data_IF_687546745300
#
_entry.id   IF_687546745300
#
_cell.length_a   1.000
_cell.length_b   1.000
_cell.length_c   1.000
_cell.angle_alpha   90.00
_cell.angle_beta   90.00
_cell.angle_gamma   90.00
#
_symmetry.space_group_name_H-M   'P 1'
#
loop_
_entity.id
_entity.type
_entity.pdbx_description
1 polymer ?
#
# COMPACT_ATOMS: atom_id res chain seq x y z
N UNK A 1 -23.59 26.40 -66.40
CA UNK A 1 -22.61 24.99 -66.77
C UNK A 1 -21.26 25.58 -65.65
N UNK A 2 -21.53 24.69 -64.51
CA UNK A 2 -20.04 24.92 -63.84
C UNK A 2 -19.49 23.08 -63.26
N UNK A 3 -19.04 22.65 -63.82
CA UNK A 3 -18.62 21.10 -63.71
C UNK A 3 -17.90 21.21 -62.27
N UNK A 4 -18.61 20.17 -61.58
CA UNK A 4 -18.55 19.36 -60.38
C UNK A 4 -16.80 19.07 -60.41
N UNK A 5 -16.25 19.67 -59.11
CA UNK A 5 -14.85 19.41 -58.68
C UNK A 5 -15.42 17.90 -58.24
N UNK A 6 -14.93 16.40 -58.98
CA UNK A 6 -15.02 15.32 -58.38
C UNK A 6 -14.23 14.94 -57.32
N UNK A 7 -14.75 14.47 -56.43
CA UNK A 7 -13.48 14.22 -54.93
C UNK A 7 -13.04 12.98 -55.57
N UNK A 8 -11.77 13.24 -55.72
CA UNK A 8 -10.41 11.85 -56.23
C UNK A 8 -10.89 10.88 -55.20
N UNK A 9 -12.04 9.87 -55.64
CA UNK A 9 -11.47 8.39 -55.22
C UNK A 9 -10.20 7.36 -55.54
N UNK A 10 -9.72 7.60 -54.03
CA UNK A 10 -8.03 7.16 -54.18
C UNK A 10 -7.85 6.07 -52.79
N UNK A 11 -6.75 5.30 -53.10
CA UNK A 11 -6.33 4.03 -52.27
C UNK A 11 -5.16 4.43 -51.39
N UNK A 12 -4.57 4.98 -50.27
CA UNK A 12 -3.27 4.53 -49.69
C UNK A 12 -3.25 2.90 -49.28
N UNK A 13 -2.21 2.96 -49.85
CA UNK A 13 -1.49 1.37 -49.60
C UNK A 13 -0.66 1.56 -47.71
N UNK A 14 -1.44 1.08 -47.21
CA UNK A 14 -0.24 0.73 -45.74
C UNK A 14 -0.23 -0.58 -45.44
N UNK A 15 1.14 -0.81 -44.82
CA UNK A 15 1.80 -2.27 -44.53
C UNK A 15 1.83 -1.75 -43.08
N UNK A 16 1.38 -3.46 -42.44
CA UNK A 16 0.84 -3.49 -41.40
C UNK A 16 1.82 -3.82 -40.24
N UNK A 17 2.40 -3.01 -39.31
CA UNK A 17 3.23 -2.76 -38.67
C UNK A 17 3.34 -3.58 -37.82
N UNK A 18 3.96 -4.05 -36.28
CA UNK A 18 4.19 -5.25 -35.25
C UNK A 18 3.07 -4.18 -34.36
N UNK A 19 2.18 -4.57 -33.56
CA UNK A 19 1.04 -4.10 -32.61
C UNK A 19 0.47 -3.39 -33.37
N UNK A 20 -0.24 -3.26 -34.85
CA UNK A 20 -1.02 -2.67 -35.16
C UNK A 20 -2.85 -3.66 -35.15
N UNK A 21 -3.38 -3.21 -34.91
CA UNK A 21 -4.49 -3.71 -35.31
C UNK A 21 -5.54 -2.89 -36.27
N UNK A 22 -6.51 -3.35 -36.59
CA UNK A 22 -7.56 -3.45 -38.15
C UNK A 22 -7.90 -1.91 -37.53
N UNK A 23 -8.78 -2.23 -36.20
CA UNK A 23 -9.76 -1.01 -35.27
C UNK A 23 -8.36 0.55 -35.54
N UNK A 24 -7.30 -0.20 -34.65
CA UNK A 24 -6.01 1.37 -34.99
C UNK A 24 -6.12 1.75 -35.51
N UNK A 25 -5.62 1.23 -37.24
CA UNK A 25 -5.39 1.59 -38.63
C UNK A 25 -6.72 2.17 -38.99
N UNK A 26 -7.99 2.17 -38.86
CA UNK A 26 -8.83 2.04 -39.37
C UNK A 26 -9.68 3.94 -38.81
N UNK A 27 -8.90 3.79 -37.26
CA UNK A 27 -9.35 5.05 -36.89
C UNK A 27 -8.28 6.27 -37.21
N UNK A 28 -6.59 5.56 -37.34
CA UNK A 28 -5.96 6.73 -37.37
C UNK A 28 -6.00 6.88 -39.23
N UNK A 29 -6.86 6.32 -39.88
CA UNK A 29 -7.16 7.27 -41.46
C UNK A 29 -8.22 7.31 -41.25
N UNK A 30 -8.96 7.48 -40.13
CA UNK A 30 -10.47 8.05 -40.18
C UNK A 30 -11.35 7.21 -41.06
N UNK A 31 -11.48 5.78 -41.16
CA UNK A 31 -12.25 4.77 -41.89
C UNK A 31 -12.72 4.31 -40.93
N UNK A 32 -14.04 3.49 -41.61
CA UNK A 32 -14.42 2.19 -41.17
C UNK A 32 -13.85 1.33 -41.02
N UNK A 33 -13.48 0.25 -40.59
CA UNK A 33 -12.37 -1.19 -40.23
C UNK A 33 -12.92 -2.05 -41.57
N UNK A 34 -14.58 -2.02 -41.48
CA UNK A 34 -14.83 -2.97 -42.82
C UNK A 34 -14.69 -2.48 -44.25
N UNK A 35 -14.62 -1.41 -44.39
CA UNK A 35 -13.66 -0.69 -45.59
C UNK A 35 -12.88 -0.71 -45.97
N UNK A 36 -11.64 -1.24 -45.09
CA UNK A 36 -10.44 -1.50 -44.88
C UNK A 36 -10.56 -3.24 -45.78
N UNK A 37 -11.17 -3.93 -44.83
CA UNK A 37 -11.50 -5.54 -44.79
C UNK A 37 -11.87 -5.42 -46.43
N UNK A 38 -12.95 -4.69 -46.95
CA UNK A 38 -13.91 -4.96 -48.26
C UNK A 38 -12.81 -4.90 -49.54
N UNK A 39 -11.55 -3.82 -49.37
CA UNK A 39 -10.60 -3.26 -50.16
C UNK A 39 -9.75 -3.71 -50.07
N UNK A 40 -9.60 -4.73 -48.74
CA UNK A 40 -8.15 -4.94 -48.98
C UNK A 40 -8.21 -6.94 -49.06
N UNK A 41 -9.97 -7.02 -49.38
CA UNK A 41 -10.00 -8.78 -49.26
C UNK A 41 -10.01 -9.57 -47.72
N UNK A 42 -9.89 -9.28 -47.14
CA UNK A 42 -9.55 -9.80 -45.73
C UNK A 42 -11.06 -10.15 -45.40
N UNK A 43 -11.18 -11.43 -44.87
CA UNK A 43 -12.07 -12.23 -44.06
C UNK A 43 -12.05 -12.17 -42.88
N UNK A 44 -11.55 -11.41 -41.79
CA UNK A 44 -11.06 -10.78 -40.67
C UNK A 44 -10.39 -10.05 -40.01
N UNK A 45 -10.66 -9.74 -39.13
CA UNK A 45 -9.88 -8.82 -38.13
C UNK A 45 -8.50 -8.90 -38.08
N UNK A 46 -7.80 -10.11 -38.20
CA UNK A 46 -6.51 -10.68 -37.67
C UNK A 46 -5.35 -10.00 -39.15
N UNK A 47 -4.38 -9.69 -38.64
CA UNK A 47 -3.50 -8.62 -39.55
C UNK A 47 -2.05 -9.50 -39.20
N UNK A 48 -1.65 -9.72 -40.27
CA UNK A 48 0.03 -10.35 -40.07
C UNK A 48 0.98 -8.95 -40.93
N UNK A 49 1.87 -9.04 -39.57
CA UNK A 49 3.12 -7.79 -40.34
C UNK A 49 3.68 -8.04 -41.61
N UNK A 50 3.84 -6.64 -42.24
CA UNK A 50 3.87 -6.33 -43.41
C UNK A 50 2.92 -7.13 -44.67
N UNK A 51 1.95 -7.51 -44.25
CA UNK A 51 0.13 -7.45 -45.08
C UNK A 51 0.65 -6.15 -45.58
N UNK A 52 0.00 -6.11 -47.00
CA UNK A 52 -0.24 -4.61 -47.34
C UNK A 52 -1.98 -4.55 -47.19
N UNK A 53 -2.61 -3.17 -47.28
CA UNK A 53 -3.63 -2.82 -46.53
C UNK A 53 -3.95 -1.87 -47.92
N UNK A 54 -5.27 -1.73 -48.02
CA UNK A 54 -5.87 -0.73 -49.51
C UNK A 54 -6.59 0.43 -48.23
N UNK A 55 -6.41 1.05 -47.92
CA UNK A 55 -7.26 2.11 -46.97
C UNK A 55 -7.82 2.93 -48.12
N UNK A 56 -9.15 3.35 -47.71
CA UNK A 56 -9.82 3.96 -48.81
C UNK A 56 -9.68 5.29 -48.16
N UNK A 57 -9.85 6.21 -49.22
CA UNK A 57 -9.43 7.65 -48.55
C UNK A 57 -11.07 8.08 -49.12
N UNK A 58 -11.75 7.09 -48.34
CA UNK A 58 -13.12 8.16 -48.29
C UNK A 58 -13.06 9.37 -47.68
N UNK A 59 -13.14 10.61 -47.80
CA UNK A 59 -13.96 11.80 -46.99
C UNK A 59 -15.30 11.35 -46.87
N UNK A 60 -14.78 10.77 -45.24
CA UNK A 60 -16.11 10.81 -43.85
C UNK A 60 -16.09 11.90 -43.93
N UNK A 61 -17.25 12.35 -44.58
CA UNK A 61 -17.78 13.79 -44.10
C UNK A 61 -18.15 13.74 -42.79
N UNK A 62 -16.96 14.56 -41.92
CA UNK A 62 -17.25 14.78 -41.22
C UNK A 62 -18.54 15.29 -40.54
N UNK A 63 -19.71 15.12 -40.38
CA UNK A 63 -20.73 15.13 -40.85
C UNK A 63 -20.94 14.67 -39.55
N UNK A 64 -21.80 15.80 -38.45
CA UNK A 64 -22.14 15.40 -36.64
C UNK A 64 -23.57 15.24 -37.03
N UNK A 65 -23.71 13.90 -36.56
CA UNK A 65 -25.03 13.22 -36.56
C UNK A 65 -25.95 14.26 -36.23
N UNK A 66 -27.25 14.00 -36.98
CA UNK A 66 -28.39 14.97 -37.07
C UNK A 66 -29.28 14.53 -35.89
N UNK A 67 -29.40 15.59 -34.63
CA UNK A 67 -29.92 15.60 -33.76
C UNK A 67 -31.49 15.64 -34.02
N UNK A 68 -32.77 15.15 -33.55
CA UNK A 68 -34.02 15.56 -33.29
C UNK A 68 -34.40 16.49 -33.20
N UNK A 69 -35.25 17.54 -33.29
CA UNK A 69 -35.96 18.56 -33.33
C UNK A 69 -36.21 17.78 -31.68
N UNK A 70 -36.15 19.09 -30.70
CA UNK A 70 -36.52 19.01 -29.27
C UNK A 70 -35.68 18.12 -28.53
N UNK A 71 -34.66 17.42 -28.89
CA UNK A 71 -33.56 17.04 -28.18
C UNK A 71 -32.26 18.08 -28.11
N UNK A 72 -31.95 18.36 -26.87
CA UNK A 72 -30.91 19.49 -26.38
C UNK A 72 -29.59 18.04 -26.44
N UNK A 73 -28.56 18.71 -27.15
CA UNK A 73 -27.14 18.23 -26.61
C UNK A 73 -26.37 18.80 -25.31
N UNK A 74 -26.09 17.34 -24.29
CA UNK A 74 -25.46 18.11 -23.44
C UNK A 74 -24.51 17.45 -23.04
N UNK A 75 -23.43 18.07 -22.58
CA UNK A 75 -21.48 17.54 -22.31
C UNK A 75 -21.75 17.10 -21.10
N UNK A 76 -22.03 16.18 -20.71
CA UNK A 76 -21.27 16.03 -18.93
C UNK A 76 -20.44 16.33 -18.43
N UNK A 77 -20.53 17.25 -17.18
CA UNK A 77 -19.48 17.92 -16.38
C UNK A 77 -18.45 17.12 -15.41
N UNK A 78 -17.98 16.82 -15.13
CA UNK A 78 -17.42 16.57 -13.43
C UNK A 78 -18.31 17.05 -12.34
N UNK A 79 -18.86 15.58 -11.49
CA UNK A 79 -19.87 15.65 -10.59
C UNK A 79 -21.09 15.66 -11.01
N UNK A 80 -21.40 15.71 -12.47
CA UNK A 80 -22.98 15.81 -12.82
C UNK A 80 -23.55 14.05 -12.56
N UNK A 81 -24.64 13.74 -11.96
CA UNK A 81 -25.30 13.04 -11.98
C UNK A 81 -26.73 12.89 -12.79
N UNK A 82 -27.24 11.79 -13.61
CA UNK A 82 -28.72 11.45 -14.32
C UNK A 82 -29.76 12.36 -13.17
N UNK A 83 -29.62 12.41 -12.15
CA UNK A 83 -30.54 13.38 -11.61
C UNK A 83 -30.59 14.29 -11.37
N UNK A 84 -29.34 14.93 -10.85
CA UNK A 84 -29.36 15.96 -10.84
C UNK A 84 -29.73 17.11 -12.45
N UNK A 85 -28.92 16.28 -13.86
CA UNK A 85 -29.23 16.83 -14.72
C UNK A 85 -30.88 16.98 -15.09
N UNK A 86 -31.57 15.65 -15.08
CA UNK A 86 -32.92 15.32 -14.87
C UNK A 86 -33.66 16.66 -14.41
N UNK A 87 -33.32 16.57 -13.12
CA UNK A 87 -33.49 18.06 -12.16
C UNK A 87 -33.64 19.02 -12.97
N UNK A 88 -32.55 19.63 -13.58
CA UNK A 88 -32.46 20.93 -14.26
C UNK A 88 -32.65 20.92 -15.58
N UNK A 89 -33.19 19.79 -16.03
CA UNK A 89 -33.62 20.36 -17.25
C UNK A 89 -35.75 19.82 -17.19
N UNK A 90 -35.93 19.81 -15.98
CA UNK A 90 -37.69 19.12 -15.99
C UNK A 90 -37.68 17.62 -16.83
N UNK A 91 -37.47 17.01 -16.89
CA UNK A 91 -37.28 15.73 -17.10
C UNK A 91 -37.48 14.63 -16.36
N UNK A 92 -38.02 13.53 -16.21
CA UNK A 92 -37.61 12.35 -15.42
C UNK A 92 -36.16 11.71 -15.91
N UNK A 93 -35.65 10.74 -14.97
CA UNK A 93 -34.98 9.95 -15.25
C UNK A 93 -35.21 9.08 -16.43
N UNK A 94 -36.15 8.10 -16.30
CA UNK A 94 -36.67 7.30 -17.50
C UNK A 94 -36.55 7.97 -18.96
N UNK A 95 -36.92 9.13 -18.80
CA UNK A 95 -37.32 10.02 -20.21
C UNK A 95 -35.47 10.14 -21.01
N UNK A 96 -34.64 10.33 -19.72
CA UNK A 96 -33.65 11.01 -19.82
C UNK A 96 -32.87 9.61 -20.51
N UNK A 97 -33.04 8.62 -20.17
CA UNK A 97 -32.50 6.97 -20.00
C UNK A 97 -33.27 6.29 -21.61
N UNK A 98 -34.58 6.92 -21.71
CA UNK A 98 -34.62 6.72 -22.79
C UNK A 98 -34.71 7.05 -24.47
N UNK A 99 -33.66 8.59 -24.03
CA UNK A 99 -32.77 9.49 -25.10
C UNK A 99 -31.65 9.31 -25.06
N UNK A 100 -31.12 8.46 -23.84
CA UNK A 100 -29.63 7.43 -24.04
C UNK A 100 -29.60 5.88 -23.28
N UNK A 101 -30.35 5.06 -24.22
CA UNK A 101 -30.32 3.85 -24.28
C UNK A 101 -28.97 3.09 -24.23
N UNK A 102 -28.07 3.47 -23.99
CA UNK A 102 -26.84 3.07 -24.21
C UNK A 102 -25.97 3.58 -22.85
N UNK A 103 -26.39 4.16 -22.19
CA UNK A 103 -26.37 4.24 -20.61
C UNK A 103 -26.26 3.20 -19.83
N UNK A 104 -25.19 3.19 -19.02
CA UNK A 104 -24.07 1.79 -18.45
C UNK A 104 -24.50 1.49 -16.84
N UNK A 105 -24.79 2.92 -16.46
CA UNK A 105 -25.24 2.83 -14.96
C UNK A 105 -26.19 4.35 -14.70
N UNK A 106 -26.92 4.17 -13.34
CA UNK A 106 -27.51 5.66 -13.20
C UNK A 106 -26.99 6.49 -12.57
N UNK A 107 -25.99 6.00 -11.58
CA UNK A 107 -25.08 6.54 -10.53
C UNK A 107 -23.77 7.52 -11.39
N UNK A 108 -23.51 6.42 -12.75
CA UNK A 108 -21.70 7.05 -13.20
C UNK A 108 -22.28 7.48 -14.43
N UNK A 109 -21.57 9.02 -14.75
CA UNK A 109 -21.84 9.68 -15.66
C UNK A 109 -20.16 9.71 -16.03
N UNK A 110 -19.74 9.68 -17.44
CA UNK A 110 -18.51 9.85 -18.17
C UNK A 110 -18.35 11.62 -18.28
N UNK A 111 -17.80 12.09 -17.48
CA UNK A 111 -17.47 13.00 -17.99
C UNK A 111 -16.53 13.51 -19.43
N UNK A 112 -17.16 14.50 -20.20
CA UNK A 112 -16.88 14.85 -21.38
C UNK A 112 -17.99 14.26 -22.18
N UNK A 113 -18.33 12.97 -22.02
CA UNK A 113 -19.36 12.68 -22.82
C UNK A 113 -20.52 13.03 -23.05
N UNK A 114 -21.60 12.73 -24.01
CA UNK A 114 -22.37 13.39 -24.67
C UNK A 114 -23.90 12.85 -24.34
N UNK A 115 -24.49 13.25 -23.63
CA UNK A 115 -26.07 13.42 -23.10
C UNK A 115 -27.44 13.97 -23.77
N UNK A 116 -27.88 12.99 -24.19
CA UNK A 116 -29.22 13.72 -25.64
C UNK A 116 -30.37 14.31 -24.29
N UNK A 117 -30.84 15.19 -24.55
CA UNK A 117 -31.93 15.80 -23.34
C UNK A 117 -33.21 15.77 -24.29
N UNK A 118 -34.41 15.06 -23.65
CA UNK A 118 -35.47 14.66 -24.10
C UNK A 118 -36.52 16.21 -24.04
N UNK A 119 -36.25 17.74 -24.84
CA UNK A 119 -36.94 18.82 -23.44
C UNK A 119 -38.46 18.95 -24.18
N UNK A 120 -38.51 18.78 -26.00
CA UNK A 120 -39.82 18.87 -26.35
C UNK A 120 -40.52 17.83 -26.91
N UNK A 121 -39.85 16.72 -27.01
CA UNK A 121 -40.15 15.69 -28.00
C UNK A 121 -39.60 14.29 -27.09
N UNK A 122 -40.67 13.65 -26.42
CA UNK A 122 -40.50 12.37 -25.86
C UNK A 122 -40.43 11.09 -26.36
N UNK A 123 -39.52 10.19 -25.88
CA UNK A 123 -39.52 9.31 -26.89
C UNK A 123 -37.94 8.06 -26.63
N UNK A 124 -37.77 7.19 -27.41
CA UNK A 124 -36.41 6.46 -27.46
C UNK A 124 -35.39 6.90 -28.26
N UNK A 125 -34.31 7.62 -28.27
CA UNK A 125 -33.63 7.98 -29.09
C UNK A 125 -32.44 7.03 -29.33
N UNK A 126 -32.18 6.85 -30.81
CA UNK A 126 -31.25 5.63 -31.22
C UNK A 126 -30.65 6.13 -32.80
N UNK A 127 -29.41 5.50 -32.77
CA UNK A 127 -28.99 6.18 -33.89
C UNK A 127 -29.32 4.84 -35.26
N UNK A 128 -29.72 5.99 -36.17
CA UNK A 128 -29.80 4.62 -37.65
C UNK A 128 -28.65 3.71 -38.29
N UNK A 129 -28.70 2.38 -38.17
CA UNK A 129 -27.55 1.50 -38.37
C UNK A 129 -27.40 1.87 -39.75
N UNK A 130 -26.30 1.17 -40.11
CA UNK A 130 -26.34 1.33 -41.57
C UNK A 130 -26.74 0.11 -42.19
N UNK A 131 -26.94 0.15 -43.59
CA UNK A 131 -28.16 -0.17 -44.75
C UNK A 131 -29.56 0.11 -44.10
N UNK A 132 -30.04 0.22 -42.95
CA UNK A 132 -31.55 0.60 -42.18
C UNK A 132 -31.76 1.97 -43.11
N UNK A 133 -33.20 1.86 -43.08
CA UNK A 133 -33.89 3.15 -43.41
C UNK A 133 -34.81 3.49 -41.68
N UNK A 134 -35.69 4.62 -41.72
CA UNK A 134 -36.44 5.05 -41.11
C UNK A 134 -37.98 4.05 -41.03
N UNK A 135 -38.14 3.52 -42.16
CA UNK A 135 -38.91 2.43 -42.91
C UNK A 135 -38.80 1.23 -41.54
N UNK A 136 -37.53 0.80 -42.23
CA UNK A 136 -37.15 -0.13 -42.03
C UNK A 136 -36.95 -0.11 -39.67
N UNK A 137 -36.74 0.91 -39.28
CA UNK A 137 -37.01 1.24 -37.92
C UNK A 137 -38.50 1.53 -37.28
N UNK A 138 -39.09 1.98 -37.98
CA UNK A 138 -40.13 2.44 -37.76
C UNK A 138 -41.11 0.63 -37.47
N UNK A 139 -41.06 0.00 -38.71
CA UNK A 139 -41.56 -1.23 -38.70
C UNK A 139 -41.18 -2.12 -37.08
N UNK A 140 -40.05 -2.61 -37.24
CA UNK A 140 -39.23 -2.88 -35.76
C UNK A 140 -40.03 -2.44 -34.72
N UNK A 141 -40.45 -1.43 -34.68
CA UNK A 141 -40.84 -0.56 -33.28
C UNK A 141 -43.03 -0.51 -33.24
N UNK A 142 -43.25 -1.15 -34.52
CA UNK A 142 -44.62 -0.83 -34.88
C UNK A 142 -44.77 0.39 -35.24
N UNK A 143 -43.99 0.89 -35.40
CA UNK A 143 -44.20 2.39 -35.48
C UNK A 143 -45.03 2.98 -36.83
N UNK A 144 -46.11 3.86 -37.34
CA UNK A 144 -46.18 4.80 -38.42
C UNK A 144 -44.71 5.48 -38.87
N UNK A 145 -44.16 5.04 -40.08
CA UNK A 145 -42.69 6.23 -40.71
C UNK A 145 -43.47 7.25 -41.09
N UNK A 146 -44.47 7.46 -41.37
CA UNK A 146 -44.69 9.13 -41.45
C UNK A 146 -44.63 9.68 -39.86
N UNK A 147 -45.46 9.08 -38.90
CA UNK A 147 -45.44 9.54 -37.78
C UNK A 147 -43.71 9.87 -36.95
N UNK A 148 -43.13 9.18 -37.45
CA UNK A 148 -41.92 8.87 -36.53
C UNK A 148 -40.55 9.96 -37.66
N UNK A 149 -41.27 10.30 -39.14
CA UNK A 149 -40.57 11.28 -39.88
C UNK A 149 -40.96 12.70 -39.38
N UNK A 150 -42.23 12.78 -39.43
CA UNK A 150 -42.69 13.84 -38.44
C UNK A 150 -42.06 14.35 -37.09
N UNK A 151 -41.93 13.37 -36.13
CA UNK A 151 -41.52 13.42 -35.24
C UNK A 151 -40.14 13.94 -35.18
N UNK A 152 -39.08 13.51 -36.13
CA UNK A 152 -37.81 13.78 -36.59
C UNK A 152 -37.59 15.52 -37.31
N UNK A 153 -38.73 16.02 -37.49
CA UNK A 153 -38.81 16.95 -38.63
C UNK A 153 -37.85 16.49 -40.41
N UNK A 154 -38.74 15.37 -40.62
CA UNK A 154 -37.99 14.94 -41.95
C UNK A 154 -39.13 15.30 -42.68
N UNK A 155 -39.05 15.44 -43.83
CA UNK A 155 -40.47 15.48 -44.96
C UNK A 155 -39.98 14.16 -45.64
N UNK A 156 -38.89 13.78 -46.09
CA UNK A 156 -38.68 12.26 -46.88
C UNK A 156 -37.99 11.34 -45.83
N UNK A 157 -38.60 10.06 -45.26
CA UNK A 157 -37.98 9.10 -44.72
C UNK A 157 -36.42 9.16 -45.58
N UNK A 158 -36.57 9.14 -46.52
CA UNK A 158 -35.12 8.78 -46.79
C UNK A 158 -34.12 9.95 -46.88
N UNK A 159 -33.93 11.08 -46.24
CA UNK A 159 -33.45 12.14 -45.92
C UNK A 159 -32.11 11.94 -44.95
N UNK A 160 -33.02 10.82 -44.19
CA UNK A 160 -32.13 10.45 -42.76
C UNK A 160 -30.98 9.51 -43.45
N UNK A 161 -29.40 9.74 -43.35
CA UNK A 161 -28.18 8.60 -42.78
C UNK A 161 -27.68 8.07 -41.68
N UNK A 162 -27.29 6.66 -42.33
CA UNK A 162 -26.55 6.25 -41.06
C UNK A 162 -25.43 6.72 -40.32
N UNK A 163 -25.75 6.74 -39.10
CA UNK A 163 -25.65 7.58 -37.75
C UNK A 163 -26.61 8.65 -37.55
N UNK A 164 -27.25 8.83 -38.30
CA UNK A 164 -28.31 9.97 -37.71
C UNK A 164 -28.69 9.51 -36.32
N UNK A 165 -29.59 10.70 -35.70
CA UNK A 165 -30.56 9.92 -34.14
C UNK A 165 -31.62 9.72 -34.82
N UNK A 166 -32.44 8.97 -34.15
CA UNK A 166 -33.99 9.11 -34.31
C UNK A 166 -34.62 9.02 -33.15
N UNK A 167 -35.66 9.96 -32.98
CA UNK A 167 -36.28 9.65 -31.78
C UNK A 167 -38.00 8.72 -32.64
N UNK A 168 -38.08 7.52 -31.78
CA UNK A 168 -39.21 6.86 -31.59
C UNK A 168 -40.34 7.71 -30.66
N UNK A 169 -41.52 8.33 -31.41
CA UNK A 169 -42.29 9.29 -30.09
C UNK A 169 -43.30 8.11 -29.51
N UNK A 170 -43.08 7.81 -28.26
CA UNK A 170 -44.43 7.34 -27.50
C UNK A 170 -43.53 5.83 -26.84
N UNK A 171 -42.06 5.39 -27.61
CA UNK A 171 -41.53 4.50 -26.63
C UNK A 171 -40.43 4.71 -25.76
N UNK A 172 -40.51 3.96 -24.76
CA UNK A 172 -39.48 4.39 -23.63
C UNK A 172 -38.86 2.80 -23.26
N UNK A 173 -37.86 3.75 -22.75
CA UNK A 173 -36.68 2.26 -22.43
C UNK A 173 -37.12 2.05 -21.29
N UNK A 174 -38.43 1.41 -20.35
CA UNK A 174 -38.45 0.73 -19.28
C UNK A 174 -37.58 -0.69 -18.82
N UNK A 175 -37.49 -1.74 -19.96
CA UNK A 175 -36.57 -2.55 -19.65
C UNK A 175 -35.04 -2.16 -19.49
N UNK A 176 -34.29 -1.29 -20.47
CA UNK A 176 -33.24 -0.73 -19.77
C UNK A 176 -33.13 0.06 -18.04
N UNK A 177 -34.15 0.95 -18.44
CA UNK A 177 -34.07 1.57 -17.21
C UNK A 177 -34.33 0.75 -15.70
N UNK A 178 -35.10 -0.41 -15.77
CA UNK A 178 -35.33 -1.30 -14.76
C UNK A 178 -33.83 -1.83 -14.66
N UNK A 179 -33.56 -2.87 -15.37
CA UNK A 179 -32.26 -3.35 -15.67
C UNK A 179 -30.94 -2.46 -15.02
N UNK A 180 -31.01 -0.82 -15.30
CA UNK A 180 -30.14 -0.01 -14.52
C UNK A 180 -30.31 0.43 -13.18
N UNK A 181 -31.57 0.50 -12.89
CA UNK A 181 -32.03 0.36 -11.35
C UNK A 181 -31.52 -0.82 -10.52
N UNK A 182 -31.94 -1.89 -10.97
CA UNK A 182 -31.21 -3.37 -10.50
C UNK A 182 -30.26 -2.89 -10.45
N UNK A 183 -29.22 -2.81 -11.34
CA UNK A 183 -27.84 -2.74 -11.29
C UNK A 183 -27.54 -1.78 -9.99
N UNK A 184 -27.71 -0.63 -9.95
CA UNK A 184 -27.71 0.48 -8.82
C UNK A 184 -28.32 -0.14 -7.58
N UNK A 185 -29.43 -0.60 -7.31
CA UNK A 185 -29.61 -1.45 -6.19
C UNK A 185 -28.86 -2.35 -5.75
N UNK A 186 -28.32 -3.40 -6.29
CA UNK A 186 -27.12 -4.40 -6.45
C UNK A 186 -25.70 -3.90 -5.88
N UNK A 187 -25.59 -2.76 -6.89
CA UNK A 187 -24.45 -2.22 -6.11
C UNK A 187 -24.36 -1.40 -4.61
N UNK A 188 -25.36 -1.11 -4.77
CA UNK A 188 -25.71 -0.01 -3.07
C UNK A 188 -25.55 -1.40 -2.04
N UNK A 189 -26.51 -2.51 -2.31
CA UNK A 189 -26.39 -3.59 -1.38
C UNK A 189 -25.02 -4.34 -0.66
N UNK A 190 -24.13 -4.59 -1.91
CA UNK A 190 -22.78 -5.00 -1.78
C UNK A 190 -22.00 -3.81 -1.17
N UNK A 191 -22.05 -2.64 -1.97
CA UNK A 191 -21.32 -1.80 -0.70
C UNK A 191 -21.84 -1.42 0.65
N UNK A 192 -22.81 -1.84 0.74
CA UNK A 192 -23.40 -1.89 1.97
C UNK A 192 -22.93 -2.92 3.20
N UNK A 193 -23.12 -4.34 2.31
CA UNK A 193 -22.36 -5.16 3.04
C UNK A 193 -21.11 -5.58 2.83
N UNK A 194 -20.30 -4.38 2.07
CA UNK A 194 -18.44 -4.20 2.61
C UNK A 194 -18.40 -3.52 3.58
N UNK A 195 -19.56 -2.25 3.88
CA UNK A 195 -19.12 -1.46 4.82
C UNK A 195 -19.26 -2.25 6.78
N UNK A 196 -20.41 -3.10 6.48
CA UNK A 196 -21.15 -3.78 7.98
C UNK A 196 -19.59 -5.12 7.84
N UNK A 197 -18.88 -5.87 6.63
CA UNK A 197 -17.71 -6.44 6.67
C UNK A 197 -16.58 -5.53 7.02
N UNK A 198 -16.24 -4.62 7.14
CA UNK A 198 -15.11 -4.11 7.42
C UNK A 198 -15.20 -3.66 8.70
N UNK A 199 -16.91 -3.08 9.42
CA UNK A 199 -16.67 -2.65 10.64
C UNK A 199 -16.88 -3.85 11.61
N UNK A 200 -17.03 -4.78 11.20
CA UNK A 200 -17.50 -6.35 12.13
C UNK A 200 -15.97 -6.91 12.72
N UNK A 201 -15.17 -6.51 11.21
CA UNK A 201 -13.17 -7.04 11.19
C UNK A 201 -12.73 -6.08 12.37
N UNK A 202 -13.01 -4.29 12.22
CA UNK A 202 -11.88 -3.54 12.72
C UNK A 202 -12.53 -3.72 14.23
N UNK A 203 -13.90 -4.11 14.51
CA UNK A 203 -14.46 -4.61 15.84
C UNK A 203 -13.40 -5.22 16.49
N UNK A 204 -13.06 -6.64 15.84
CA UNK A 204 -12.25 -7.63 15.60
C UNK A 204 -11.38 -7.28 16.51
N UNK A 205 -10.29 -6.64 15.33
CA UNK A 205 -8.82 -6.27 15.65
C UNK A 205 -9.51 -5.14 17.18
N UNK A 206 -9.80 -4.76 17.06
CA UNK A 206 -10.02 -3.72 18.14
C UNK A 206 -9.94 -4.44 19.94
N UNK A 207 -10.82 -5.62 19.69
CA UNK A 207 -10.85 -6.64 20.87
C UNK A 207 -9.54 -7.13 21.26
N UNK A 208 -9.35 -7.88 19.61
CA UNK A 208 -7.60 -8.33 19.89
C UNK A 208 -6.93 -7.40 20.32
N UNK A 209 -6.17 -6.55 20.22
CA UNK A 209 -5.47 -5.50 20.78
C UNK A 209 -5.71 -4.70 22.24
N UNK A 210 -6.94 -5.09 22.68
CA UNK A 210 -7.51 -4.79 24.27
C UNK A 210 -6.90 -5.91 24.62
N UNK A 211 -7.23 -7.23 24.33
CA UNK A 211 -6.75 -8.56 25.47
C UNK A 211 -5.28 -8.47 24.91
N UNK A 212 -4.54 -8.49 24.17
CA UNK A 212 -2.88 -8.14 24.04
C UNK A 212 -2.60 -7.38 24.78
N UNK A 213 -2.99 -5.79 24.68
CA UNK A 213 -2.76 -4.82 26.07
C UNK A 213 -2.88 -5.24 27.67
N UNK A 214 -4.14 -6.04 27.89
CA UNK A 214 -4.50 -6.05 28.50
C UNK A 214 -3.45 -7.78 29.38
N UNK A 215 -2.94 -8.43 28.32
CA UNK A 215 -1.65 -9.58 29.05
C UNK A 215 -0.67 -9.32 29.03
N UNK A 216 -0.26 -8.16 28.47
CA UNK A 216 0.37 -7.56 28.67
C UNK A 216 1.09 -6.64 29.52
N UNK A 217 -0.39 -5.70 30.41
CA UNK A 217 -0.46 -5.17 31.53
C UNK A 217 -0.02 -5.90 32.60
N UNK A 218 -0.72 -7.12 32.35
CA UNK A 218 -0.58 -8.04 33.71
C UNK A 218 1.15 -8.68 33.93
N UNK A 219 1.19 -9.26 32.42
CA UNK A 219 2.97 -9.74 32.90
C UNK A 219 3.37 -8.32 33.35
N UNK A 220 3.62 -7.09 33.00
CA UNK A 220 4.07 -6.17 33.60
C UNK A 220 3.98 -5.99 35.00
N UNK A 221 2.29 -6.43 35.68
CA UNK A 221 2.87 -6.23 37.14
C UNK A 221 2.98 -7.10 38.01
N UNK A 222 3.01 -8.47 37.47
CA UNK A 222 4.01 -9.43 37.58
C UNK A 222 5.52 -9.41 37.78
N UNK A 223 6.01 -8.55 36.80
CA UNK A 223 7.16 -8.78 36.75
C UNK A 223 7.55 -7.33 37.60
N UNK A 224 6.95 -6.62 38.03
CA UNK A 224 7.11 -5.43 39.20
C UNK A 224 6.74 -5.89 40.65
N UNK A 225 5.80 -6.91 40.58
CA UNK A 225 6.33 -7.77 42.28
C UNK A 225 6.86 -8.46 42.42
N UNK A 226 7.93 -8.98 41.34
CA UNK A 226 9.02 -9.76 41.46
C UNK A 226 10.32 -9.74 41.52
N UNK A 227 10.40 -7.93 41.31
CA UNK A 227 11.22 -7.29 41.19
C UNK A 227 12.30 -7.19 42.83
N UNK A 228 13.25 -7.43 43.33
CA UNK A 228 13.79 -8.12 44.70
C UNK A 228 13.88 -6.31 44.77
N UNK A 229 13.78 -5.97 46.24
CA UNK A 229 14.10 -4.77 46.63
C UNK A 229 15.73 -4.32 46.57
N UNK A 230 15.97 -3.94 45.92
CA UNK A 230 16.95 -3.41 46.01
C UNK A 230 17.46 -2.05 47.27
N UNK A 231 18.13 -2.90 48.32
CA UNK A 231 18.26 -2.15 49.43
C UNK A 231 19.61 -0.90 49.42
N UNK A 232 18.56 0.56 48.97
CA UNK A 232 19.99 2.08 48.79
C UNK A 232 20.51 2.14 49.51
N UNK A 233 21.92 1.90 49.32
CA UNK A 233 23.00 1.72 49.70
C UNK A 233 23.27 3.32 50.07
N UNK A 234 23.50 3.87 51.32
CA UNK A 234 24.18 4.88 51.41
C UNK A 234 25.89 4.90 51.65
N UNK A 235 26.99 5.46 50.81
CA UNK A 235 28.17 5.08 50.79
C UNK A 235 28.57 5.34 52.53
N UNK A 236 29.53 4.24 52.83
CA UNK A 236 30.68 4.73 54.06
C UNK A 236 31.93 4.58 53.30
N UNK A 237 32.85 5.63 53.50
CA UNK A 237 34.03 5.77 52.90
C UNK A 237 35.24 4.71 53.75
N UNK A 238 36.18 3.73 53.03
CA UNK A 238 36.78 2.96 53.26
C UNK A 238 36.73 1.98 53.63
N UNK A 239 37.36 0.36 53.82
CA UNK A 239 37.99 0.25 52.99
C UNK A 239 38.01 -1.26 52.12
N UNK A 240 38.13 -1.56 50.39
CA UNK A 240 37.64 -2.57 49.96
C UNK A 240 38.82 -3.28 50.57
N UNK A 241 38.71 -5.02 50.54
CA UNK A 241 39.77 -5.99 50.97
C UNK A 241 40.15 -6.74 49.23
N UNK A 242 41.39 -6.76 49.13
CA UNK A 242 41.97 -7.73 48.31
C UNK A 242 41.11 -8.95 47.97
N UNK A 243 40.36 -8.84 46.66
CA UNK A 243 39.64 -10.08 46.04
C UNK A 243 39.55 -11.18 45.48
N UNK A 244 41.70 -11.38 46.20
CA UNK A 244 42.21 -12.63 45.60
C UNK A 244 43.55 -13.08 47.00
N UNK A 245 43.65 -13.81 47.20
CA UNK A 245 44.20 -14.17 48.04
C UNK A 245 45.83 -15.46 47.54
N UNK A 246 47.09 -15.17 47.82
CA UNK A 246 48.21 -16.39 47.40
C UNK A 246 48.37 -15.30 45.82
N UNK A 247 48.23 -14.08 45.55
CA UNK A 247 48.29 -13.83 44.52
C UNK A 247 49.36 -13.26 43.84
N UNK A 248 49.89 -12.70 42.39
CA UNK A 248 50.93 -12.25 42.50
C UNK A 248 50.29 -10.91 41.41
N UNK A 249 50.92 -9.94 41.72
CA UNK A 249 50.15 -8.50 40.14
C UNK A 249 51.09 -8.71 39.56
N UNK A 250 50.62 -9.17 38.44
CA UNK A 250 51.62 -9.51 36.92
C UNK A 250 51.52 -8.05 36.65
N UNK A 251 50.22 -7.37 35.89
CA UNK A 251 49.78 -6.58 35.35
C UNK A 251 49.44 -5.10 36.25
N UNK A 252 50.19 -4.08 36.14
CA UNK A 252 49.29 -2.29 37.10
C UNK A 252 48.10 -1.41 36.13
N UNK A 253 47.66 -0.71 36.28
CA UNK A 253 46.70 0.25 36.01
C UNK A 253 47.51 1.08 35.42
N UNK A 254 47.06 1.35 33.74
CA UNK A 254 47.83 2.27 33.45
C UNK A 254 48.79 1.94 32.43
N UNK A 255 49.70 0.31 32.39
CA UNK A 255 50.24 0.02 31.82
C UNK A 255 49.98 -0.89 30.51
N UNK A 256 50.53 -0.95 29.46
CA UNK A 256 50.41 -1.58 28.22
C UNK A 256 50.45 -2.60 28.19
N UNK A 257 49.44 -3.06 28.25
CA UNK A 257 48.78 -4.64 28.22
C UNK A 257 49.14 -5.15 26.62
N UNK A 258 48.95 -6.75 26.59
CA UNK A 258 49.43 -7.75 25.55
C UNK A 258 48.38 -7.05 24.44
N UNK A 259 47.14 -7.04 24.85
CA UNK A 259 45.58 -6.71 24.32
C UNK A 259 45.24 -5.35 24.50
N UNK A 260 45.37 -4.43 25.29
CA UNK A 260 45.19 -3.00 25.23
C UNK A 260 46.12 -2.07 25.47
N UNK A 261 46.04 -1.07 24.92
CA UNK A 261 46.98 -0.03 25.06
C UNK A 261 47.43 0.51 26.31
N UNK A 262 46.19 0.38 26.79
CA UNK A 262 45.89 0.87 28.30
C UNK A 262 44.82 -0.43 29.57
N UNK A 263 45.95 -0.77 30.48
CA UNK A 263 45.16 -1.44 31.28
C UNK A 263 44.15 -1.10 32.42
N UNK A 264 42.40 -0.94 32.46
CA UNK A 264 41.80 -0.33 33.23
C UNK A 264 41.71 -0.86 34.40
N UNK A 265 42.56 -1.74 35.34
CA UNK A 265 42.65 -2.85 36.31
C UNK A 265 43.69 -3.13 36.44
N UNK A 266 43.60 -4.05 37.04
CA UNK A 266 45.11 -4.90 37.95
C UNK A 266 44.86 -6.17 37.33
N UNK A 267 46.06 -6.78 37.09
CA UNK A 267 45.82 -8.27 36.98
C UNK A 267 46.39 -9.07 38.14
N UNK A 268 45.45 -9.74 39.13
CA UNK A 268 46.39 -10.97 40.02
C UNK A 268 46.29 -12.40 39.44
N UNK A 269 47.24 -13.00 39.39
CA UNK A 269 48.03 -14.37 39.16
C UNK A 269 47.71 -15.06 40.09
N UNK A 270 46.98 -15.62 40.01
CA UNK A 270 46.95 -17.36 40.63
C UNK A 270 46.24 -18.41 40.16
N UNK A 271 46.51 -19.54 40.79
CA UNK A 271 45.65 -20.93 39.60
C UNK A 271 44.75 -20.66 39.92
N UNK A 272 44.51 -21.44 38.92
CA UNK A 272 42.81 -21.97 38.11
C UNK A 272 41.80 -22.46 38.97
N UNK A 273 40.74 -21.88 39.49
CA UNK A 273 39.61 -22.14 40.21
C UNK A 273 40.05 -21.54 41.69
N UNK A 274 40.88 -20.81 41.89
CA UNK A 274 40.91 -20.14 43.19
C UNK A 274 39.77 -19.25 43.29
N UNK A 275 39.49 -19.36 44.85
CA UNK A 275 38.34 -18.33 45.04
C UNK A 275 38.09 -16.91 44.33
N UNK A 276 37.41 -16.64 43.98
CA UNK A 276 37.71 -14.75 44.05
C UNK A 276 35.84 -14.26 44.84
N UNK A 277 36.57 -13.17 45.58
CA UNK A 277 36.02 -12.59 46.79
C UNK A 277 35.36 -11.17 46.24
N UNK A 278 34.21 -10.59 46.69
CA UNK A 278 33.90 -9.47 46.53
C UNK A 278 34.67 -8.70 47.42
N UNK A 279 35.33 -7.00 46.92
CA UNK A 279 36.19 -6.89 47.70
C UNK A 279 35.33 -5.49 49.12
N UNK A 280 34.07 -5.29 47.92
CA UNK A 280 33.27 -4.64 49.25
C UNK A 280 31.88 -5.52 48.83
N UNK A 281 30.72 -5.09 50.12
CA UNK A 281 29.45 -5.52 49.86
C UNK A 281 28.89 -4.68 48.95
N UNK A 282 27.70 -5.29 47.89
CA UNK A 282 27.22 -5.00 47.05
C UNK A 282 26.25 -5.52 46.12
N UNK A 283 25.31 -4.39 45.51
CA UNK A 283 24.77 -6.03 44.46
C UNK A 283 25.28 -5.75 43.12
N UNK A 284 24.94 -7.20 42.49
CA UNK A 284 25.55 -7.90 41.50
C UNK A 284 24.97 -7.23 40.61
N UNK A 285 25.28 -5.96 39.67
CA UNK A 285 24.68 -5.46 38.51
C UNK A 285 25.11 -6.94 37.35
N UNK A 286 25.97 -7.37 37.19
CA UNK A 286 26.41 -7.75 36.19
C UNK A 286 27.08 -9.15 36.60
N UNK A 287 26.87 -10.58 35.83
CA UNK A 287 27.19 -11.67 36.33
C UNK A 287 26.74 -12.73 35.24
N UNK A 288 27.81 -12.68 34.07
CA UNK A 288 27.79 -13.73 32.74
C UNK A 288 29.16 -13.45 32.26
N UNK A 289 28.55 -13.69 30.61
CA UNK A 289 29.76 -13.90 30.05
C UNK A 289 29.81 -12.39 28.72
N UNK A 290 31.04 -12.16 28.73
CA UNK A 290 31.27 -10.66 27.85
C UNK A 290 31.52 -11.21 26.53
N UNK A 291 31.12 -10.61 25.62
CA UNK A 291 31.64 -10.94 24.01
C UNK A 291 33.11 -10.30 23.48
N UNK A 292 33.38 -8.74 24.53
CA UNK A 292 34.86 -8.12 24.43
C UNK A 292 35.67 -8.19 25.69
N UNK A 293 36.77 -9.44 25.88
CA UNK A 293 38.04 -8.91 26.11
C UNK A 293 37.56 -9.70 28.08
N UNK A 294 36.59 -9.30 28.47
CA UNK A 294 36.33 -9.81 30.19
C UNK A 294 35.80 -11.25 30.21
N UNK A 295 35.12 -12.01 29.32
CA UNK A 295 35.01 -13.45 29.32
C UNK A 295 33.91 -13.69 30.38
N UNK A 296 33.94 -14.97 31.65
CA UNK A 296 32.88 -15.11 32.48
C UNK A 296 33.34 -13.54 33.30
N UNK A 297 32.50 -12.67 33.88
CA UNK A 297 32.93 -11.55 34.89
C UNK A 297 31.63 -11.32 35.69
N UNK A 298 31.77 -10.63 36.98
CA UNK A 298 31.12 -10.18 37.52
C UNK A 298 31.29 -8.62 37.83
N UNK A 299 30.30 -7.61 37.72
CA UNK A 299 30.03 -6.44 38.17
C UNK A 299 29.48 -6.22 39.66
N UNK A 300 30.20 -5.88 40.53
CA UNK A 300 29.03 -4.73 41.74
C UNK A 300 28.99 -3.86 41.75
N UNK A 301 27.69 -3.51 41.89
CA UNK A 301 27.10 -2.18 42.50
C UNK A 301 27.53 -1.58 43.81
N UNK A 302 28.34 -1.02 44.25
CA UNK A 302 28.46 -0.74 45.87
C UNK A 302 27.86 0.54 46.49
N UNK A 303 27.12 1.56 45.76
CA UNK A 303 26.54 2.70 45.87
C UNK A 303 27.47 3.65 45.51
N UNK A 304 26.75 4.52 45.57
CA UNK A 304 27.54 6.43 45.49
C UNK A 304 28.09 6.14 44.30
N UNK A 305 28.17 5.46 42.97
CA UNK A 305 28.78 5.33 41.75
C UNK A 305 30.45 4.54 41.51
N UNK A 306 30.29 3.86 42.86
CA UNK A 306 31.52 3.09 42.89
C UNK A 306 31.18 1.43 42.95
N UNK A 307 32.07 1.07 41.87
CA UNK A 307 31.77 0.09 40.90
C UNK A 307 32.96 -1.34 40.99
N UNK A 308 32.98 -2.17 41.21
CA UNK A 308 34.33 -3.17 41.13
C UNK A 308 33.74 -4.17 39.64
N UNK A 309 34.59 -4.60 39.04
CA UNK A 309 34.52 -5.52 38.17
C UNK A 309 35.56 -6.67 38.08
N UNK A 310 35.46 -7.77 38.21
CA UNK A 310 36.16 -9.00 38.07
C UNK A 310 35.83 -10.04 36.72
N UNK A 311 37.19 -10.14 36.45
CA UNK A 311 37.33 -10.59 34.91
C UNK A 311 37.56 -12.19 34.57
N UNK A 312 37.39 -12.53 33.91
CA UNK A 312 38.27 -14.27 33.36
C UNK A 312 38.05 -15.20 34.00
N UNK A 313 36.98 -14.98 34.60
CA UNK A 313 36.44 -15.91 35.51
C UNK A 313 36.17 -17.27 34.79
N UNK A 314 36.40 -19.07 35.61
CA UNK A 314 36.38 -20.00 35.11
C UNK A 314 34.86 -20.05 35.47
N UNK A 315 34.46 -19.42 36.29
CA UNK A 315 33.13 -20.06 36.54
C UNK A 315 32.47 -19.06 37.46
N UNK A 316 30.93 -18.36 37.48
CA UNK A 316 30.62 -17.57 38.34
C UNK A 316 29.77 -18.18 39.71
N UNK A 317 29.63 -17.60 40.78
CA UNK A 317 29.03 -18.25 41.93
C UNK A 317 27.90 -17.54 42.12
N UNK A 318 27.62 -16.14 41.63
CA UNK A 318 26.43 -15.77 41.67
C UNK A 318 25.54 -15.38 40.57
N UNK A 319 24.65 -14.64 40.67
CA UNK A 319 23.25 -14.15 39.84
C UNK A 319 23.46 -12.73 40.05
N UNK A 320 22.99 -12.44 38.74
CA UNK A 320 22.59 -10.55 38.58
C UNK A 320 21.25 -10.09 39.61
N UNK A 321 21.33 -9.16 40.02
CA UNK A 321 20.51 -8.89 41.56
C UNK A 321 20.38 -9.31 42.72
N UNK A 322 21.50 -10.15 42.55
CA UNK A 322 22.07 -10.70 44.11
C UNK A 322 22.52 -9.71 45.07
N UNK A 323 22.92 -9.77 46.06
CA UNK A 323 23.01 -8.81 47.04
C UNK A 323 24.10 -9.52 47.74
N UNK A 324 25.45 -9.50 47.71
CA UNK A 324 26.68 -10.01 48.49
C UNK A 324 27.81 -8.90 49.18
N UNK A 325 28.17 -9.93 50.77
CA UNK A 325 28.91 -9.25 51.38
C UNK A 325 30.23 -9.31 51.08
N UNK A 326 30.93 -7.96 51.68
CA UNK A 326 32.75 -8.07 51.50
C UNK A 326 33.06 -9.66 52.09
N UNK A 327 33.81 -10.24 50.84
CA UNK A 327 34.56 -11.43 51.31
C UNK A 327 33.91 -12.17 51.02
N UNK A 328 32.39 -12.40 50.56
CA UNK A 328 31.59 -13.81 50.18
C UNK A 328 32.29 -14.06 48.44
N UNK A 329 32.17 -15.53 48.24
CA UNK A 329 32.38 -15.78 46.73
C UNK A 329 31.87 -15.37 45.70
N UNK A 330 32.34 -14.98 44.75
CA UNK A 330 32.00 -14.68 43.81
C UNK A 330 31.61 -15.05 42.21
N UNK A 331 33.08 -16.20 42.71
CA UNK A 331 33.23 -16.70 41.20
C UNK A 331 34.99 -17.29 41.37
N UNK A 332 35.09 -18.13 40.41
CA UNK A 332 36.82 -18.58 40.64
C UNK A 332 37.68 -18.26 39.39
N UNK A 333 38.76 -18.13 39.83
CA UNK A 333 39.61 -17.52 39.05
C UNK A 333 39.26 -18.43 37.59
N UNK A 334 39.97 -17.90 36.54
CA UNK A 334 40.16 -18.78 35.13
C UNK A 334 40.67 -17.83 34.14
N UNK A 335 40.81 -18.10 32.81
CA UNK A 335 40.93 -17.27 31.89
C UNK A 335 40.31 -17.79 30.51
N UNK A 336 39.06 -17.06 31.02
CA UNK A 336 38.16 -17.11 29.83
C UNK A 336 38.23 -15.17 29.12
N UNK A 337 37.87 -15.35 27.76
CA UNK A 337 38.22 -14.08 27.27
C UNK A 337 39.67 -13.77 26.77
N UNK A 338 40.03 -12.87 26.91
CA UNK A 338 41.50 -12.04 26.50
C UNK A 338 42.40 -12.47 27.73
N UNK A 339 42.94 -13.51 27.91
CA UNK A 339 43.83 -13.95 28.83
C UNK A 339 44.70 -14.65 28.36
N UNK A 340 46.04 -14.42 28.60
CA UNK A 340 47.16 -15.23 28.29
C UNK A 340 47.44 -16.08 29.35
N UNK A 341 46.52 -16.42 30.34
CA UNK A 341 47.04 -17.48 31.65
C UNK A 341 46.28 -17.29 32.73
N UNK A 342 45.74 -18.08 33.85
CA UNK A 342 45.01 -17.68 34.66
C UNK A 342 45.49 -16.73 35.74
N UNK A 343 44.36 -15.89 35.48
CA UNK A 343 44.95 -14.68 36.66
C UNK A 343 43.26 -14.31 36.74
N UNK A 344 42.67 -13.37 38.05
CA UNK A 344 41.96 -11.96 38.15
C UNK A 344 41.91 -11.02 37.51
N UNK A 345 41.32 -10.33 36.37
CA UNK A 345 41.68 -8.65 36.06
C UNK A 345 40.54 -8.50 37.25
N UNK A 346 40.99 -7.45 37.81
CA UNK A 346 40.64 -6.10 39.08
C UNK A 346 40.07 -4.86 38.47
N UNK A 347 39.01 -4.23 38.42
CA UNK A 347 38.92 -3.04 38.09
C UNK A 347 38.06 -2.49 39.14
N UNK A 348 38.67 -1.08 39.87
CA UNK A 348 37.33 -0.18 40.68
C UNK A 348 37.00 0.76 39.33
N UNK A 349 35.48 1.32 39.61
CA UNK A 349 35.24 2.19 38.61
C UNK A 349 34.30 3.12 39.64
N UNK A 350 34.56 4.57 39.68
CA UNK A 350 33.91 5.81 40.18
C UNK A 350 33.07 6.45 39.39
N UNK A 351 31.95 6.56 39.14
CA UNK A 351 31.14 7.29 37.83
C UNK A 351 30.95 6.41 37.05
N UNK A 352 31.39 5.22 36.72
CA UNK A 352 31.71 4.89 35.52
C UNK A 352 33.17 4.86 34.86
N UNK A 353 34.00 5.67 35.52
CA UNK A 353 35.42 5.78 35.03
C UNK A 353 36.34 4.67 35.97
N UNK A 354 37.24 4.22 35.31
CA UNK A 354 38.02 2.85 35.37
C UNK A 354 38.97 3.80 36.31
N UNK A 355 39.51 3.77 37.56
CA UNK A 355 40.34 4.48 38.28
C UNK A 355 41.53 3.08 39.12
N UNK A 356 42.78 3.42 39.15
CA UNK A 356 43.56 3.04 39.97
C UNK A 356 43.78 1.28 40.96
N UNK A 357 43.44 0.75 41.43
CA UNK A 357 42.62 -0.53 42.29
C UNK A 357 42.94 -0.33 43.17
N UNK A 358 44.82 0.19 43.18
CA UNK A 358 45.45 0.12 44.42
C UNK A 358 45.38 1.67 45.61
N UNK A 359 44.46 2.47 44.90
CA UNK A 359 44.33 3.63 45.78
C UNK A 359 42.74 3.34 46.50
N UNK A 360 42.55 1.74 46.49
CA UNK A 360 41.34 1.19 47.45
C UNK A 360 41.20 -0.19 48.04
N UNK A 361 42.76 -0.41 47.40
CA UNK A 361 42.88 -1.41 48.40
C UNK A 361 43.83 -1.28 49.49
N UNK A 362 43.74 -2.34 50.50
CA UNK A 362 44.84 -2.27 52.25
C UNK A 362 46.51 -2.64 51.65
#
# INVERSE_FOLDING_TARGET
MEVGQAVKKGWVVYEVKPGDTLAGIAARYGVDPRHIMWSSNLQGDRLQVGQRLLIPLVAVEDRSPRVPPGVEVYRVRPGDTLQGVASRYGVSVLELVSANPSLESLDRLVAGSVLYIPRKAKGLVVSLPEGQTLVDLAARFGLSPVAVARANGVKDPLDLKPGDLVLLPGIQAKTTYERLLAKQEEERRARLEAERRRQEELRRLAEERRRQQALAQQRARETQTQRPQVRRVSYQEGAMRWPLSGFRITTYFGQRGVFQRFHTGIDLAAAYGTPIVAAKAGQVEVAGWSSVGYGFHVVLDHGGGVETLYAHMSRIAVRAGQWVEAGQVIGYVGSTGWSTGPHLHFEVRVGGVARNPLAYLP
#
